data_IF_031870112764
#
_entry.id   IF_031870112764
#
_cell.length_a   1.000
_cell.length_b   1.000
_cell.length_c   1.000
_cell.angle_alpha   90.00
_cell.angle_beta   90.00
_cell.angle_gamma   90.00
#
_symmetry.space_group_name_H-M   'P 1'
#
loop_
_entity.id
_entity.type
_entity.pdbx_description
1 polymer ?
#
# COMPACT_ATOMS: atom_id res chain seq x y z
N UNK A 1 -23.89 -23.17 2.87
CA UNK A 1 -22.92 -23.83 4.17
C UNK A 1 -22.18 -22.65 4.02
N UNK A 2 -20.89 -22.48 4.68
CA UNK A 2 -19.71 -21.33 4.63
C UNK A 2 -19.41 -21.34 3.54
N UNK A 3 -18.75 -20.55 3.39
CA UNK A 3 -17.33 -20.93 2.24
C UNK A 3 -15.89 -20.88 2.84
N UNK A 4 -15.40 -21.63 2.45
CA UNK A 4 -13.89 -22.20 2.96
C UNK A 4 -13.24 -21.55 2.55
N UNK A 5 -11.84 -21.22 3.28
CA UNK A 5 -11.01 -20.68 2.64
C UNK A 5 -9.98 -21.89 2.34
N UNK A 6 -9.10 -22.39 0.83
CA UNK A 6 -8.78 -23.56 0.52
C UNK A 6 -7.25 -23.63 0.32
N UNK A 7 -6.43 -24.11 -0.40
CA UNK A 7 -5.77 -24.16 -0.98
C UNK A 7 -5.54 -22.38 -1.80
N UNK A 8 -6.35 -22.37 -2.69
CA UNK A 8 -6.09 -21.01 -3.92
C UNK A 8 -5.67 -19.54 -3.04
N UNK A 9 -7.29 -19.36 -1.82
CA UNK A 9 -7.21 -18.73 -0.95
C UNK A 9 -5.79 -17.91 -0.05
N UNK A 10 -5.01 -19.18 0.49
CA UNK A 10 -4.13 -19.70 0.73
C UNK A 10 -2.53 -19.41 0.45
N UNK A 11 -2.39 -20.05 -0.91
CA UNK A 11 -1.37 -19.46 -2.14
C UNK A 11 -1.56 -17.40 -2.02
N UNK A 12 -2.91 -17.28 -2.46
CA UNK A 12 -3.42 -15.51 -2.64
C UNK A 12 -2.56 -14.81 -1.55
N UNK A 13 -3.07 -15.25 -0.01
CA UNK A 13 -2.02 -14.63 1.18
C UNK A 13 -0.83 -14.85 1.15
N UNK A 14 -0.31 -15.70 0.80
CA UNK A 14 1.11 -16.25 1.39
C UNK A 14 1.59 -15.16 0.19
N UNK A 15 1.42 -14.67 -1.26
CA UNK A 15 2.37 -14.08 -2.05
C UNK A 15 1.92 -12.09 -1.28
N UNK A 16 0.59 -11.89 -0.77
CA UNK A 16 0.62 -10.64 -0.24
C UNK A 16 1.61 -10.55 1.12
N UNK A 17 1.73 -11.35 1.95
CA UNK A 17 2.52 -11.67 2.91
C UNK A 17 3.99 -11.59 2.65
N UNK A 18 4.57 -11.90 1.70
CA UNK A 18 5.60 -12.25 0.94
C UNK A 18 6.31 -13.07 1.25
N UNK A 19 5.53 -14.64 1.75
CA UNK A 19 6.02 -15.87 2.22
C UNK A 19 7.21 -16.97 0.71
N UNK A 20 6.42 -16.14 -0.02
CA UNK A 20 6.84 -17.05 -1.72
C UNK A 20 8.01 -16.86 -2.22
N UNK A 21 9.07 -17.87 -2.86
CA UNK A 21 10.58 -17.69 -3.55
C UNK A 21 10.97 -16.09 -3.77
N UNK A 22 9.47 -16.36 -4.94
CA UNK A 22 9.62 -15.22 -5.70
C UNK A 22 9.30 -13.75 -5.09
N UNK A 23 9.51 -13.34 -3.82
CA UNK A 23 9.66 -12.13 -2.66
C UNK A 23 11.03 -11.62 -2.78
N UNK A 24 11.62 -13.04 -2.54
CA UNK A 24 13.34 -12.32 -2.21
C UNK A 24 13.47 -11.68 -3.09
N UNK A 25 13.39 -11.59 -4.36
CA UNK A 25 14.18 -10.17 -5.22
C UNK A 25 13.03 -8.83 -4.83
N UNK A 26 11.96 -9.10 -4.89
CA UNK A 26 11.28 -7.59 -4.07
C UNK A 26 11.71 -7.40 -2.82
N UNK A 27 11.97 -7.98 -2.19
CA UNK A 27 12.85 -7.63 -0.60
C UNK A 27 14.02 -7.16 -1.12
N UNK A 28 14.66 -7.63 -1.46
CA UNK A 28 16.29 -7.30 -2.23
C UNK A 28 15.90 -5.68 -2.95
N UNK A 29 14.93 -5.36 -3.66
CA UNK A 29 14.95 -4.14 -4.80
C UNK A 29 14.27 -2.77 -3.60
N UNK A 30 13.38 -3.86 -2.28
CA UNK A 30 12.91 -2.62 -1.30
C UNK A 30 14.40 -1.90 -0.02
N UNK A 31 15.45 -2.98 -0.18
CA UNK A 31 16.23 -2.58 1.08
C UNK A 31 16.98 -1.81 0.21
N UNK A 32 17.56 -2.29 -1.48
CA UNK A 32 18.43 -0.92 -2.50
C UNK A 32 17.62 0.33 -2.02
N UNK A 33 16.78 0.25 -2.38
CA UNK A 33 15.54 1.50 -2.87
C UNK A 33 15.44 2.38 -1.78
N UNK A 34 15.78 1.56 -0.21
CA UNK A 34 15.58 2.18 0.80
C UNK A 34 16.69 3.22 1.26
N UNK A 35 18.28 2.03 1.11
CA UNK A 35 19.31 2.49 0.75
C UNK A 35 19.75 3.90 -0.35
N UNK A 36 19.26 3.75 -1.38
CA UNK A 36 19.08 4.62 -2.03
C UNK A 36 18.58 6.33 -1.62
N UNK A 37 17.80 5.95 -1.14
CA UNK A 37 16.89 7.61 -0.75
C UNK A 37 17.60 8.04 0.64
N UNK A 38 17.85 7.68 1.27
CA UNK A 38 18.43 7.39 2.53
C UNK A 38 20.03 8.46 2.29
N UNK A 39 21.04 7.79 1.30
CA UNK A 39 22.22 7.69 0.73
C UNK A 39 22.45 8.66 -0.30
N UNK A 40 21.36 8.97 -1.00
CA UNK A 40 21.53 9.95 -1.73
C UNK A 40 20.95 11.46 -1.31
N UNK A 41 20.13 11.42 -0.33
CA UNK A 41 20.20 12.72 0.38
C UNK A 41 21.55 12.99 0.98
N UNK A 42 22.13 11.86 1.88
CA UNK A 42 23.51 12.19 2.87
C UNK A 42 24.21 13.05 1.71
N UNK A 43 24.11 12.57 0.03
CA UNK A 43 25.24 12.70 -0.56
C UNK A 43 25.15 13.63 -1.25
N UNK A 44 23.62 14.44 -1.43
CA UNK A 44 23.34 15.76 -2.32
C UNK A 44 23.32 17.01 -1.30
N UNK A 45 23.33 16.45 -0.04
CA UNK A 45 23.23 17.87 1.17
C UNK A 45 24.26 17.59 1.95
N UNK A 46 25.17 19.09 1.70
CA UNK A 46 25.97 19.16 3.03
C UNK A 46 25.43 19.48 4.88
N UNK A 47 25.09 18.14 5.34
CA UNK A 47 24.99 18.38 6.10
C UNK A 47 25.70 19.12 7.33
N UNK A 48 27.21 19.29 7.07
CA UNK A 48 27.87 19.77 7.99
C UNK A 48 27.79 21.64 8.05
N UNK A 49 27.57 21.97 7.00
CA UNK A 49 27.70 23.49 7.02
C UNK A 49 25.96 23.96 6.47
N UNK A 50 25.38 23.09 7.15
CA UNK A 50 23.74 23.06 6.80
C UNK A 50 23.36 23.40 8.31
N UNK A 51 22.74 24.62 8.74
CA UNK A 51 21.95 25.07 9.99
C UNK A 51 21.54 23.94 10.08
N UNK A 52 20.52 23.20 9.10
CA UNK A 52 19.57 22.24 9.56
C UNK A 52 19.86 20.70 8.95
N UNK A 53 21.62 20.39 9.04
CA UNK A 53 22.27 19.29 8.91
C UNK A 53 21.41 18.04 8.94
N UNK A 54 21.26 18.05 11.00
CA UNK A 54 20.67 17.53 11.49
C UNK A 54 19.05 16.85 11.35
N UNK A 55 18.12 17.85 10.53
CA UNK A 55 16.99 17.92 11.08
C UNK A 55 16.91 17.21 8.64
N UNK A 56 17.50 17.77 8.66
CA UNK A 56 17.94 16.94 7.10
C UNK A 56 18.42 16.03 6.61
N UNK A 57 18.92 15.88 7.56
CA UNK A 57 19.57 14.20 7.65
C UNK A 57 18.93 13.13 8.24
N UNK A 58 17.95 13.23 8.82
CA UNK A 58 17.11 12.56 9.57
C UNK A 58 15.40 12.30 9.11
N UNK A 59 15.46 13.70 7.77
CA UNK A 59 14.13 13.48 6.76
C UNK A 59 14.36 12.73 5.62
N UNK A 60 15.94 12.39 5.23
CA UNK A 60 16.37 11.95 4.20
C UNK A 60 16.22 10.24 4.44
N UNK A 61 15.29 9.87 5.97
CA UNK A 61 15.40 8.86 6.60
C UNK A 61 13.62 8.56 5.80
N UNK A 62 12.82 9.42 6.15
CA UNK A 62 11.60 9.69 5.56
C UNK A 62 11.14 9.68 4.06
N UNK A 63 12.29 9.97 3.19
CA UNK A 63 12.68 9.59 1.47
C UNK A 63 12.35 7.70 1.72
N UNK A 64 13.90 7.60 2.39
CA UNK A 64 14.50 6.13 2.57
C UNK A 64 12.80 4.72 2.85
N UNK A 65 11.88 5.54 3.67
CA UNK A 65 10.87 4.89 4.06
C UNK A 65 9.82 4.74 3.16
N UNK A 66 9.40 6.53 2.70
CA UNK A 66 8.70 6.66 1.28
C UNK A 66 8.48 6.06 0.21
N UNK A 67 9.80 5.59 -0.30
CA UNK A 67 10.43 5.01 -1.73
C UNK A 67 9.95 3.29 -1.13
N UNK A 68 10.47 3.14 0.19
CA UNK A 68 10.62 1.21 0.62
C UNK A 68 9.06 1.37 0.27
N UNK A 69 7.41 2.33 1.12
CA UNK A 69 6.66 1.92 1.38
C UNK A 69 5.92 2.20 -0.16
N UNK A 70 6.21 2.55 -1.52
CA UNK A 70 6.24 2.52 -2.62
C UNK A 70 5.90 1.03 -3.19
N UNK A 71 7.28 0.43 -3.00
CA UNK A 71 7.55 -0.82 -3.29
C UNK A 71 6.40 -1.66 -2.89
N UNK A 72 6.17 -1.80 -1.43
CA UNK A 72 4.90 -2.76 -0.72
C UNK A 72 3.45 -2.45 -1.42
N UNK A 73 2.95 -0.97 -1.51
CA UNK A 73 1.90 -0.56 -1.95
C UNK A 73 1.69 -1.20 -3.29
N UNK A 74 2.38 -1.16 -4.34
CA UNK A 74 2.58 -2.20 -5.37
C UNK A 74 2.40 -3.45 -5.58
N UNK A 75 2.62 -3.93 -4.58
CA UNK A 75 2.50 -5.52 -4.08
C UNK A 75 1.03 -5.76 -3.26
N UNK A 76 0.62 -4.82 -2.56
CA UNK A 76 -0.40 -4.71 -2.58
C UNK A 76 -1.47 -4.68 -3.27
N UNK A 77 -1.73 -3.87 -3.92
CA UNK A 77 -2.43 -3.47 -5.55
C UNK A 77 -2.59 -4.66 -6.39
N UNK A 78 -0.88 -5.08 -6.82
CA UNK A 78 -1.32 -6.47 -7.78
C UNK A 78 -2.01 -7.16 -6.81
N UNK A 79 -1.73 -7.48 -5.98
CA UNK A 79 -2.58 -9.20 -4.88
C UNK A 79 -3.65 -8.95 -3.90
N UNK A 80 -3.86 -7.91 -3.54
CA UNK A 80 -5.46 -7.59 -2.32
C UNK A 80 -6.17 -6.70 -4.00
N UNK A 81 -6.96 -8.02 -4.93
CA UNK A 81 -7.72 -7.25 -5.72
C UNK A 81 -8.84 -8.15 -5.14
N UNK A 82 -10.20 -7.19 -4.79
CA UNK A 82 -11.55 -8.30 -4.47
C UNK A 82 -11.48 -9.40 -5.35
N UNK A 83 -11.58 -9.19 -6.54
CA UNK A 83 -11.87 -10.08 -8.01
C UNK A 83 -10.97 -11.42 -7.87
N UNK A 84 -9.73 -11.22 -8.01
CA UNK A 84 -8.89 -12.30 -7.34
C UNK A 84 -10.00 -13.06 -6.17
N UNK A 85 -9.51 -12.30 -5.31
CA UNK A 85 -10.24 -13.48 -3.80
C UNK A 85 -11.65 -13.97 -4.79
N UNK A 86 -12.68 -13.71 -5.22
CA UNK A 86 -13.56 -14.28 -5.27
C UNK A 86 -13.18 -15.64 -6.36
N UNK A 87 -12.30 -15.25 -7.41
CA UNK A 87 -12.07 -16.65 -7.65
C UNK A 87 -11.21 -17.26 -7.27
N UNK A 88 -10.55 -17.27 -6.62
CA UNK A 88 -10.15 -17.92 -5.38
C UNK A 88 -10.98 -18.77 -4.41
N UNK A 89 -11.98 -18.23 -4.09
CA UNK A 89 -13.09 -18.83 -3.13
C UNK A 89 -14.14 -19.79 -3.84
N UNK A 90 -13.91 -19.13 -5.59
CA UNK A 90 -14.83 -19.82 -5.92
C UNK A 90 -13.99 -21.07 -6.53
N UNK A 91 -13.05 -20.99 -6.66
CA UNK A 91 -11.90 -22.43 -7.01
C UNK A 91 -11.92 -23.05 -6.17
N UNK A 92 -11.82 -22.89 -4.43
CA UNK A 92 -12.17 -23.52 -3.11
C UNK A 92 -13.17 -24.02 -3.01
N UNK A 93 -14.38 -23.84 -3.64
CA UNK A 93 -15.53 -24.34 -2.95
C UNK A 93 -16.34 -24.73 -4.08
N UNK A 94 -15.65 -24.83 -5.42
CA UNK A 94 -16.43 -25.54 -6.57
C UNK A 94 -17.10 -27.08 -6.57
N UNK A 95 -16.69 -27.77 -5.36
CA UNK A 95 -17.60 -28.94 -5.39
C UNK A 95 -18.38 -29.14 -4.07
N UNK A 96 -18.33 -28.06 -3.35
CA UNK A 96 -19.29 -27.69 -2.54
C UNK A 96 -20.51 -26.59 -2.84
N UNK A 97 -21.94 -27.36 -2.05
CA UNK A 97 -22.97 -26.22 -2.10
C UNK A 97 -23.44 -24.96 -1.32
N UNK A 98 -22.26 -24.53 -1.73
CA UNK A 98 -22.51 -23.11 -0.89
C UNK A 98 -22.84 -21.97 -2.16
N UNK A 99 -23.43 -21.14 -1.54
CA UNK A 99 -23.96 -20.03 -2.53
C UNK A 99 -22.76 -19.25 -2.64
N UNK A 100 -23.38 -18.72 -4.37
CA UNK A 100 -22.40 -17.42 -4.47
C UNK A 100 -22.50 -16.11 -3.75
N UNK A 101 -23.59 -16.00 -2.99
CA UNK A 101 -23.42 -14.88 -1.71
C UNK A 101 -22.55 -15.12 -0.97
N UNK A 102 -22.51 -16.54 -0.03
CA UNK A 102 -21.68 -16.31 0.40
C UNK A 102 -19.95 -16.69 0.40
N UNK A 103 -20.10 -17.26 -1.27
CA UNK A 103 -18.42 -17.04 -1.50
C UNK A 103 -18.25 -15.61 -1.86
N UNK A 104 -18.82 -14.52 -2.35
CA UNK A 104 -18.41 -13.54 -2.48
C UNK A 104 -18.34 -12.48 -1.17
N UNK A 105 -19.27 -12.92 0.00
CA UNK A 105 -19.16 -12.33 1.31
C UNK A 105 -17.79 -12.91 2.02
N UNK A 106 -17.35 -13.98 1.92
CA UNK A 106 -16.02 -14.69 2.67
C UNK A 106 -15.16 -13.91 1.88
N UNK A 107 -14.80 -13.62 0.27
CA UNK A 107 -13.64 -13.08 -0.45
C UNK A 107 -13.67 -11.49 0.08
N UNK A 108 -14.87 -10.96 -0.25
CA UNK A 108 -14.77 -9.46 0.38
C UNK A 108 -14.23 -9.29 1.48
N UNK A 109 -14.96 -10.27 3.01
CA UNK A 109 -14.67 -10.09 4.06
C UNK A 109 -13.00 -10.65 4.45
N UNK A 110 -12.16 -10.95 4.07
CA UNK A 110 -11.09 -11.64 3.85
C UNK A 110 -10.23 -10.44 2.99
N UNK A 111 -10.21 -10.11 1.67
CA UNK A 111 -9.52 -9.13 1.12
C UNK A 111 -9.79 -7.08 1.65
N UNK A 112 -10.56 -6.96 2.28
CA UNK A 112 -11.06 -5.94 3.50
C UNK A 112 -9.75 -5.44 4.09
N UNK A 113 -9.28 -6.37 5.05
CA UNK A 113 -8.00 -5.62 5.84
C UNK A 113 -6.90 -5.32 4.93
N UNK A 114 -6.31 -6.77 3.92
CA UNK A 114 -5.26 -6.11 3.20
C UNK A 114 -5.38 -4.82 2.19
N UNK A 115 -6.98 -4.59 1.49
CA UNK A 115 -7.40 -3.22 1.07
C UNK A 115 -6.92 -1.87 2.18
N UNK A 116 -7.26 -2.33 3.31
CA UNK A 116 -7.31 -1.37 4.16
C UNK A 116 -5.45 -1.26 4.49
N UNK A 117 -4.93 -2.04 4.74
CA UNK A 117 -3.44 -1.71 5.07
C UNK A 117 -2.72 -1.36 3.76
N UNK A 118 -3.00 -1.77 2.61
CA UNK A 118 -2.53 -0.95 1.21
C UNK A 118 -2.94 0.40 1.30
N UNK A 119 -3.97 0.92 1.75
CA UNK A 119 -4.58 1.91 1.68
C UNK A 119 -3.51 2.84 2.87
N UNK A 120 -3.21 2.32 3.93
CA UNK A 120 -2.81 2.88 4.82
C UNK A 120 -1.17 3.77 5.00
N UNK A 121 -0.51 2.39 3.87
CA UNK A 121 1.12 2.05 3.44
C UNK A 121 0.99 3.47 2.70
N UNK A 122 -0.26 3.22 1.85
CA UNK A 122 -0.17 4.53 0.61
C UNK A 122 -0.15 5.66 1.46
N UNK A 123 -1.50 5.82 1.96
CA UNK A 123 -1.58 7.08 2.41
C UNK A 123 -0.18 7.47 3.35
N UNK A 124 1.09 6.89 4.22
CA UNK A 124 2.28 7.23 4.71
C UNK A 124 3.40 7.06 4.04
N UNK A 125 3.05 6.34 2.84
CA UNK A 125 4.12 6.93 1.97
C UNK A 125 4.21 8.58 1.58
N UNK A 126 2.88 8.61 0.70
CA UNK A 126 2.69 9.85 -0.17
C UNK A 126 3.10 11.04 1.15
N UNK A 127 2.49 10.79 2.20
CA UNK A 127 2.70 11.82 3.34
C UNK A 127 4.09 11.60 3.63
N UNK A 128 5.01 11.00 3.87
CA UNK A 128 6.63 11.35 3.99
C UNK A 128 7.14 11.28 2.59
N UNK A 129 6.90 11.40 1.78
CA UNK A 129 7.53 12.13 0.64
C UNK A 129 6.95 13.52 0.32
N UNK A 130 5.64 13.82 0.47
CA UNK A 130 5.14 15.23 0.18
C UNK A 130 5.90 16.29 1.94
N UNK A 131 5.99 15.70 2.95
CA UNK A 131 6.62 16.23 4.00
C UNK A 131 8.24 16.53 3.95
N UNK A 132 8.61 15.46 3.58
CA UNK A 132 10.23 15.85 3.14
C UNK A 132 10.47 16.59 1.93
N UNK A 133 10.22 16.86 1.14
CA UNK A 133 9.77 17.78 0.01
C UNK A 133 9.69 19.26 0.48
N UNK A 134 8.63 19.45 1.22
CA UNK A 134 8.61 20.50 1.91
C UNK A 134 9.49 21.38 2.32
N UNK A 135 10.07 20.22 3.55
CA UNK A 135 11.21 20.16 4.54
C UNK A 135 12.69 21.21 3.48
N UNK A 136 12.90 20.32 2.81
CA UNK A 136 13.81 20.27 1.69
C UNK A 136 13.59 21.77 1.48
N UNK A 137 12.24 21.94 0.58
CA UNK A 137 12.09 23.46 -0.09
C UNK A 137 12.22 24.40 1.16
N UNK A 138 11.59 24.53 2.02
CA UNK A 138 11.87 25.70 3.24
C UNK A 138 13.25 25.84 3.84
N UNK A 139 14.04 24.64 3.84
CA UNK A 139 15.32 24.55 4.24
C UNK A 139 16.54 25.59 2.84
N UNK A 140 15.92 25.45 1.54
CA UNK A 140 16.55 26.01 0.84
C UNK A 140 15.99 27.37 0.83
N UNK A 141 14.85 27.62 0.55
CA UNK A 141 14.79 29.16 0.75
C UNK A 141 14.62 29.92 2.02
N UNK A 142 15.06 29.22 3.18
CA UNK A 142 15.74 29.51 4.23
C UNK A 142 17.06 30.28 4.35
N UNK A 143 17.65 29.43 3.50
CA UNK A 143 19.05 29.35 3.47
C UNK A 143 19.89 28.52 4.50
N UNK A 144 18.96 27.50 4.98
CA UNK A 144 19.61 26.69 6.31
C UNK A 144 20.19 25.11 5.53
N UNK A 145 19.88 25.00 4.46
CA UNK A 145 20.37 23.78 3.83
C UNK A 145 21.56 24.23 2.52
N UNK A 146 22.56 23.29 2.66
CA UNK A 146 23.37 23.96 2.06
C UNK A 146 23.44 22.78 0.92
N UNK A 147 23.41 22.68 -0.07
CA UNK A 147 23.42 21.53 -1.14
C UNK A 147 24.72 21.80 -2.16
N UNK A 148 25.42 19.99 -2.05
CA UNK A 148 26.23 19.91 -1.96
C UNK A 148 26.98 19.15 -3.47
N UNK A 149 26.03 18.69 -3.88
CA UNK A 149 25.82 17.55 -5.09
C UNK A 149 23.98 18.02 -5.82
N UNK A 150 24.02 19.06 -6.60
CA UNK A 150 23.11 19.72 -7.14
C UNK A 150 22.35 18.52 -8.09
N UNK A 151 23.14 17.44 -9.08
CA UNK A 151 22.77 16.55 -9.86
C UNK A 151 22.06 15.58 -9.11
N UNK A 152 22.45 15.27 -7.88
CA UNK A 152 21.64 14.46 -6.88
C UNK A 152 20.47 14.70 -6.36
N UNK A 153 20.62 16.20 -5.87
CA UNK A 153 19.66 16.78 -5.66
C UNK A 153 18.20 16.92 -6.18
N UNK A 154 18.35 17.50 -7.63
CA UNK A 154 17.12 17.08 -9.05
C UNK A 154 17.29 15.64 -9.08
N UNK A 155 17.85 14.63 -9.46
CA UNK A 155 17.67 13.54 -8.81
C UNK A 155 16.37 12.50 -8.34
N UNK A 156 17.17 12.84 -6.72
CA UNK A 156 16.11 12.90 -5.11
C UNK A 156 14.54 13.53 -5.65
N UNK A 157 14.69 14.89 -6.18
CA UNK A 157 13.53 15.84 -5.79
C UNK A 157 12.35 15.12 -7.16
N UNK A 158 12.76 14.61 -8.18
CA UNK A 158 12.23 13.82 -9.44
C UNK A 158 11.81 12.85 -9.14
N UNK A 159 12.91 11.74 -8.56
CA UNK A 159 12.61 10.19 -7.96
C UNK A 159 10.77 10.41 -6.88
N UNK A 160 11.44 11.24 -5.87
CA UNK A 160 10.37 11.73 -4.68
C UNK A 160 8.91 12.22 -5.46
N UNK A 161 9.20 13.30 -6.42
CA UNK A 161 7.66 13.62 -7.25
C UNK A 161 7.04 12.45 -7.50
N UNK A 162 7.56 11.78 -8.35
CA UNK A 162 6.88 10.74 -9.42
C UNK A 162 6.36 9.34 -8.07
N UNK A 163 7.45 8.94 -7.30
CA UNK A 163 7.08 8.17 -6.06
C UNK A 163 5.97 8.93 -5.27
N UNK A 164 5.52 10.36 -4.98
CA UNK A 164 4.77 10.60 -4.14
C UNK A 164 3.20 11.04 -5.17
N UNK A 165 3.27 11.23 -6.33
CA UNK A 165 2.01 11.12 -7.31
C UNK A 165 1.82 9.68 -7.40
N UNK A 166 2.15 8.83 -7.88
CA UNK A 166 2.23 7.51 -7.53
C UNK A 166 1.24 7.03 -6.81
N UNK A 167 1.86 7.22 -5.35
CA UNK A 167 1.34 7.08 -3.90
C UNK A 167 -0.12 7.51 -3.53
N UNK A 168 0.01 8.64 -4.00
CA UNK A 168 -1.44 9.66 -4.00
C UNK A 168 -2.53 9.01 -5.06
N UNK A 169 -1.75 8.37 -6.14
CA UNK A 169 -2.92 7.42 -7.11
C UNK A 169 -3.54 6.14 -6.64
N UNK A 170 -2.64 5.49 -6.05
CA UNK A 170 -2.41 4.06 -5.58
C UNK A 170 -3.68 4.60 -4.33
N UNK A 171 -3.39 5.88 -3.40
CA UNK A 171 -4.10 5.70 -2.02
C UNK A 171 -5.77 5.77 -2.56
N UNK A 172 -6.07 6.90 -3.88
CA UNK A 172 -7.24 6.89 -4.14
C UNK A 172 -7.74 5.33 -4.83
N UNK A 173 -7.14 4.92 -5.43
CA UNK A 173 -7.11 3.47 -5.89
C UNK A 173 -7.63 2.63 -4.49
N UNK A 174 -7.41 2.53 -3.75
CA UNK A 174 -7.35 1.94 -2.49
C UNK A 174 -8.64 2.19 -2.10
N UNK A 175 -8.89 3.49 -1.83
CA UNK A 175 -9.88 3.95 -1.18
C UNK A 175 -11.60 3.59 -1.71
N UNK A 176 -11.28 4.05 -3.49
CA UNK A 176 -12.17 3.69 -3.97
C UNK A 176 -12.44 1.96 -3.76
N UNK A 177 -11.50 0.96 -3.65
CA UNK A 177 -11.45 -0.38 -3.75
C UNK A 177 -11.97 -0.77 -2.27
N UNK A 178 -11.63 -0.14 -0.93
CA UNK A 178 -12.21 -0.05 0.23
C UNK A 178 -13.78 0.42 0.29
N UNK A 179 -14.11 1.46 -0.06
CA UNK A 179 -15.33 1.95 -0.40
C UNK A 179 -16.01 0.91 -1.36
N UNK A 180 -15.58 0.42 -2.50
CA UNK A 180 -16.66 -0.77 -3.61
C UNK A 180 -17.06 -1.79 -2.31
N UNK A 181 -16.17 -2.50 -1.66
CA UNK A 181 -15.67 -3.41 -0.82
C UNK A 181 -17.05 -3.52 0.11
N UNK A 182 -16.97 -2.57 0.95
CA UNK A 182 -17.84 -2.18 1.74
C UNK A 182 -19.40 -2.18 1.47
N UNK A 183 -19.65 -0.95 0.57
CA UNK A 183 -20.62 -0.95 -0.63
C UNK A 183 -21.48 -2.75 -0.28
N UNK A 184 -21.00 -3.51 -0.86
CA UNK A 184 -20.92 -4.74 -1.68
C UNK A 184 -21.61 -5.51 -0.20
N UNK A 185 -20.55 -5.51 0.94
CA UNK A 185 -20.54 -6.66 2.16
C UNK A 185 -21.59 -6.13 2.67
N UNK A 186 -22.48 -4.48 2.37
CA UNK A 186 -23.33 -4.05 3.42
C UNK A 186 -24.90 -4.33 2.66
N UNK A 187 -24.73 -4.28 1.56
CA UNK A 187 -25.60 -5.14 0.30
C UNK A 187 -25.67 -6.29 0.78
N UNK A 188 -25.12 -7.36 0.85
CA UNK A 188 -25.27 -8.89 1.65
C UNK A 188 -26.08 -8.64 2.80
N UNK A 189 -25.33 -7.37 3.69
CA UNK A 189 -25.88 -7.85 5.23
C UNK A 189 -27.87 -7.91 5.00
N UNK A 190 -27.74 -6.70 4.38
CA UNK A 190 -29.26 -6.19 4.08
C UNK A 190 -30.18 -7.26 3.44
N UNK A 191 -29.66 -7.81 2.02
CA UNK A 191 -30.15 -8.75 1.79
C UNK A 191 -30.22 -10.19 2.81
N UNK A 192 -29.62 -10.68 3.62
CA UNK A 192 -29.31 -11.40 4.39
C UNK A 192 -30.79 -11.25 5.55
N UNK A 193 -30.64 -9.94 6.21
CA UNK A 193 -31.43 -9.22 7.08
C UNK A 193 -33.37 -9.67 6.46
N UNK A 194 -33.39 -8.96 5.16
CA UNK A 194 -34.67 -9.42 4.47
C UNK A 194 -35.27 -10.54 4.45
N UNK A 195 -33.90 -11.43 4.13
CA UNK A 195 -34.70 -12.80 4.22
C UNK A 195 -35.07 -13.79 5.47
N UNK A 196 -34.47 -13.03 6.66
CA UNK A 196 -34.12 -13.11 7.62
C UNK A 196 -35.69 -13.00 8.04
N UNK A 197 -36.17 -11.96 7.83
CA UNK A 197 -37.32 -11.03 8.23
C UNK A 197 -38.32 -11.93 7.70
N UNK A 198 -38.18 -12.50 6.56
CA UNK A 198 -39.98 -12.58 5.60
C UNK A 198 -39.50 -14.43 6.26
N UNK A 199 -38.67 -15.06 6.80
CA UNK A 199 -38.55 -16.34 7.66
C UNK A 199 -39.69 -16.46 8.31
N UNK A 200 -39.34 -15.30 9.19
CA UNK A 200 -39.94 -15.18 10.74
C UNK A 200 -41.69 -14.64 10.40
N UNK A 201 -42.45 -14.07 9.27
CA UNK A 201 -43.24 -13.85 9.18
C UNK A 201 -44.65 -15.42 8.42
N UNK A 202 -43.87 -16.12 7.78
CA UNK A 202 -44.47 -17.20 7.81
C UNK A 202 -44.58 -18.66 8.44
#
# INVERSE_FOLDING_TARGET
MEAKAGRNVGELVSRIKGWDADVKPWIAFLVISFGFGVGATILAIDLNKSSWGTIVGMSGVAVGIGILFLGLIMAFFIHADPDRFVEAYTKDNRDEDVSDIEIIRAAYSECLPYVNEGLNIALISWLLLGIWTAFIELGITTGTVVIKNWSLFWLLIFVSSIGSLLGFILTVIFFLRKRSIRKALLAIQLKKSDKAEISIKI
#
